data_IF_030256156092
#
_entry.id   IF_030256156092
#
_cell.length_a   1.000
_cell.length_b   1.000
_cell.length_c   1.000
_cell.angle_alpha   90.00
_cell.angle_beta   90.00
_cell.angle_gamma   90.00
#
_symmetry.space_group_name_H-M   'P 1'
#
loop_
_entity.id
_entity.type
_entity.pdbx_description
1 polymer ?
#
# COMPACT_ATOMS: atom_id res chain seq x y z
N UNK A 1 24.54 10.64 -11.95
CA UNK A 1 24.07 9.76 -10.77
C UNK A 1 22.61 10.82 -10.41
N UNK A 2 21.42 9.82 -10.70
CA UNK A 2 20.01 10.88 -10.43
C UNK A 2 20.39 11.40 -9.02
N UNK A 3 19.90 12.63 -8.66
CA UNK A 3 19.69 13.13 -7.22
C UNK A 3 18.23 13.18 -7.35
N UNK A 4 17.96 12.95 -5.47
CA UNK A 4 16.60 13.02 -5.16
C UNK A 4 16.42 14.56 -5.02
N UNK A 5 15.19 14.92 -4.74
CA UNK A 5 15.09 16.66 -4.81
C UNK A 5 13.87 16.73 -3.71
N UNK A 6 14.35 17.01 -2.44
CA UNK A 6 13.43 17.60 -1.36
C UNK A 6 12.28 16.59 -0.07
N UNK A 7 13.31 15.50 -0.43
CA UNK A 7 13.40 13.64 -0.35
C UNK A 7 13.74 14.20 1.57
N UNK A 8 13.25 13.27 2.27
CA UNK A 8 13.62 12.74 3.80
C UNK A 8 13.43 11.67 3.94
N UNK A 9 14.58 10.66 4.77
CA UNK A 9 14.86 9.71 5.48
C UNK A 9 14.33 8.77 3.72
N UNK A 10 15.27 8.91 2.89
CA UNK A 10 15.28 8.03 2.29
C UNK A 10 16.47 7.32 2.12
N UNK A 11 16.34 5.56 1.38
CA UNK A 11 17.43 4.86 1.54
C UNK A 11 17.60 4.54 0.11
N UNK A 12 18.72 4.37 -0.87
CA UNK A 12 18.90 3.34 -2.04
C UNK A 12 17.82 4.11 -2.71
N UNK A 13 17.09 5.46 -2.65
CA UNK A 13 16.77 6.12 -3.66
C UNK A 13 17.16 7.14 -4.44
N UNK A 14 16.84 6.77 -5.92
CA UNK A 14 17.23 7.68 -6.98
C UNK A 14 16.04 8.62 -7.50
N UNK A 15 16.29 9.74 -8.52
CA UNK A 15 15.54 10.16 -9.29
C UNK A 15 14.08 10.59 -8.54
N UNK A 16 14.08 10.93 -7.45
CA UNK A 16 12.83 11.03 -6.81
C UNK A 16 13.00 12.38 -6.59
N UNK A 17 11.40 13.02 -6.23
CA UNK A 17 11.03 13.99 -5.51
C UNK A 17 9.71 14.47 -4.76
N UNK A 18 9.80 14.95 -3.84
CA UNK A 18 9.17 15.29 -2.74
C UNK A 18 8.74 13.72 -2.18
N UNK A 19 10.10 12.80 -2.26
CA UNK A 19 9.28 11.63 -1.19
C UNK A 19 10.05 11.63 0.23
N UNK A 20 9.09 11.11 1.19
CA UNK A 20 9.52 10.90 2.62
C UNK A 20 9.59 9.65 3.07
N UNK A 21 10.40 9.06 3.88
CA UNK A 21 10.54 7.38 4.38
C UNK A 21 10.33 6.62 3.25
N UNK A 22 11.11 6.67 2.45
CA UNK A 22 11.68 5.76 1.07
C UNK A 22 12.97 4.81 1.12
N UNK A 23 12.40 3.51 0.94
CA UNK A 23 13.81 2.76 0.95
C UNK A 23 13.21 1.92 -0.55
N UNK A 24 14.71 1.94 -0.80
CA UNK A 24 14.57 1.04 -2.67
C UNK A 24 13.69 1.50 -3.64
N UNK A 25 13.57 3.39 -3.64
CA UNK A 25 12.28 3.55 -4.31
C UNK A 25 13.36 4.52 -5.69
N UNK A 26 12.43 4.40 -7.16
CA UNK A 26 13.16 4.85 -8.09
C UNK A 26 11.83 5.88 -8.50
N UNK A 27 12.14 6.56 -9.29
CA UNK A 27 11.60 7.29 -10.10
C UNK A 27 9.61 8.25 -8.99
N UNK A 28 9.93 8.21 -8.08
CA UNK A 28 8.52 8.72 -7.14
C UNK A 28 8.57 9.98 -7.37
N UNK A 29 7.57 10.42 -7.21
CA UNK A 29 7.15 12.24 -6.86
C UNK A 29 5.85 12.33 -6.14
N UNK A 30 6.00 12.89 -4.93
CA UNK A 30 4.63 13.29 -4.78
C UNK A 30 4.34 12.46 -3.67
N UNK A 31 4.97 10.99 -2.61
CA UNK A 31 5.20 10.01 -2.28
C UNK A 31 5.86 9.94 -1.12
N UNK A 32 5.03 9.47 0.18
CA UNK A 32 5.04 8.72 1.62
C UNK A 32 5.37 7.35 1.75
N UNK A 33 5.85 6.43 2.54
CA UNK A 33 6.30 5.25 3.29
C UNK A 33 6.27 4.34 1.78
N UNK A 34 7.38 4.50 1.20
CA UNK A 34 7.09 3.10 -0.10
C UNK A 34 8.45 2.72 0.27
N UNK A 35 8.75 1.57 0.16
CA UNK A 35 9.58 0.33 0.11
C UNK A 35 8.98 -0.17 -1.28
N UNK A 36 11.03 -0.72 -1.89
CA UNK A 36 10.40 -1.29 -3.32
C UNK A 36 9.83 -1.31 -4.39
N UNK A 37 10.08 0.26 -4.95
CA UNK A 37 8.98 0.67 -5.87
C UNK A 37 9.70 1.20 -7.32
N UNK A 38 8.94 1.58 -8.40
CA UNK A 38 9.59 2.36 -9.38
C UNK A 38 8.54 3.03 -10.24
N UNK A 39 8.74 4.38 -10.27
CA UNK A 39 8.00 5.08 -11.30
C UNK A 39 6.76 5.39 -10.91
N UNK A 40 6.52 6.06 -9.40
CA UNK A 40 5.15 6.17 -8.61
C UNK A 40 4.75 7.83 -7.96
N UNK A 41 3.13 8.08 -8.25
CA UNK A 41 2.95 9.73 -8.15
C UNK A 41 1.63 9.99 -7.18
N UNK A 42 1.79 10.23 -6.77
CA UNK A 42 0.84 10.61 -5.32
C UNK A 42 0.25 9.16 -4.35
N UNK A 43 1.37 8.47 -4.12
CA UNK A 43 1.07 6.90 -3.69
C UNK A 43 1.83 7.48 -2.29
N UNK A 44 1.10 6.20 -1.47
CA UNK A 44 0.87 6.23 0.13
C UNK A 44 0.96 4.64 0.89
N UNK A 45 1.77 4.65 1.62
CA UNK A 45 1.89 3.00 2.40
C UNK A 45 1.93 2.10 0.94
N UNK A 46 2.94 1.77 0.46
CA UNK A 46 3.51 0.94 -0.77
C UNK A 46 4.69 0.01 -0.47
N UNK A 47 3.94 -1.07 -0.84
CA UNK A 47 5.52 -2.54 -0.75
C UNK A 47 5.56 -2.88 -2.11
N UNK A 48 6.81 -3.51 -3.26
CA UNK A 48 6.74 -3.97 -4.17
C UNK A 48 5.90 -3.22 -5.23
N UNK A 49 5.77 -2.18 -5.32
CA UNK A 49 4.86 -1.51 -6.32
C UNK A 49 4.96 -0.21 -7.28
N UNK A 50 4.77 -0.35 -8.15
CA UNK A 50 5.53 0.61 -9.05
C UNK A 50 4.33 1.01 -10.52
N UNK A 51 5.05 1.87 -11.49
CA UNK A 51 4.18 2.26 -12.31
C UNK A 51 2.71 3.24 -11.88
N UNK A 52 2.61 3.17 -10.67
CA UNK A 52 1.50 3.27 -9.81
C UNK A 52 1.45 4.90 -9.42
N UNK A 53 0.12 5.69 -9.56
CA UNK A 53 -0.37 6.43 -8.95
C UNK A 53 -1.85 6.64 -8.70
N UNK A 54 -1.62 7.66 -7.32
CA UNK A 54 -2.85 7.77 -6.40
C UNK A 54 -3.36 6.52 -5.99
N UNK A 55 -2.16 5.34 -5.25
CA UNK A 55 -2.66 4.33 -4.86
C UNK A 55 -2.04 4.64 -3.35
N UNK A 56 -2.98 4.18 -2.18
CA UNK A 56 -2.90 3.57 -0.99
C UNK A 56 -2.93 2.62 -0.12
N UNK A 57 -2.09 2.09 0.69
CA UNK A 57 -2.22 0.44 1.25
C UNK A 57 -2.14 -0.20 -0.33
N UNK A 58 -0.89 -0.40 -0.90
CA UNK A 58 -0.97 -1.51 -2.02
C UNK A 58 0.11 -2.17 -2.05
N UNK A 59 0.44 -3.46 -2.65
CA UNK A 59 1.38 -4.12 -2.28
C UNK A 59 1.35 -5.25 -3.64
N UNK A 60 3.04 -5.46 -4.15
CA UNK A 60 3.22 -6.28 -4.90
C UNK A 60 2.40 -6.06 -6.40
N UNK A 61 2.28 -4.94 -6.52
CA UNK A 61 1.12 -4.65 -7.66
C UNK A 61 1.68 -3.63 -9.13
N UNK A 62 1.62 -3.50 -9.89
CA UNK A 62 2.04 -3.01 -10.93
C UNK A 62 1.00 -2.02 -12.11
N UNK A 63 1.32 -0.69 -12.86
CA UNK A 63 0.51 -0.75 -13.57
C UNK A 63 -0.96 0.03 -13.34
N UNK A 64 -0.91 1.01 -11.82
CA UNK A 64 -2.31 0.63 -11.40
C UNK A 64 -2.56 1.92 -11.03
N UNK A 65 -3.59 2.95 -11.31
CA UNK A 65 -4.52 3.78 -10.85
C UNK A 65 -5.63 4.17 -9.88
N UNK A 66 -5.51 5.09 -8.81
CA UNK A 66 -6.72 4.99 -7.88
C UNK A 66 -7.00 3.86 -7.06
N UNK A 67 -6.03 3.10 -6.79
CA UNK A 67 -5.96 1.86 -5.96
C UNK A 67 -5.48 1.68 -4.62
N UNK A 68 -6.48 1.42 -3.82
CA UNK A 68 -6.87 1.40 -1.89
C UNK A 68 -6.63 0.21 -1.74
N UNK A 69 -5.96 -0.41 -1.35
CA UNK A 69 -5.83 -1.56 -0.19
C UNK A 69 -6.09 -2.92 -0.59
N UNK A 70 -4.80 -3.19 -1.95
CA UNK A 70 -4.97 -3.94 -2.92
C UNK A 70 -3.38 -4.42 -2.61
N UNK A 71 -3.59 -6.12 -3.24
CA UNK A 71 -2.54 -6.79 -3.17
C UNK A 71 -2.35 -7.74 -4.68
N UNK A 72 -1.11 -7.17 -5.31
CA UNK A 72 -0.75 -8.71 -6.48
C UNK A 72 -1.87 -8.02 -7.57
N UNK A 73 -1.96 -6.97 -8.20
CA UNK A 73 -2.92 -6.47 -8.98
C UNK A 73 -1.85 -5.51 -9.86
N UNK A 74 -2.72 -5.60 -11.42
CA UNK A 74 -1.76 -5.59 -12.64
C UNK A 74 -2.55 -4.93 -13.55
N UNK A 75 -2.00 -3.46 -13.78
CA UNK A 75 -3.04 -3.00 -15.10
C UNK A 75 -4.10 -2.57 -14.77
N UNK A 76 -4.66 -2.48 -13.41
CA UNK A 76 -5.86 -1.80 -12.87
C UNK A 76 -6.33 -0.51 -12.44
N UNK A 77 -7.44 -0.02 -12.56
CA UNK A 77 -7.81 1.65 -12.39
C UNK A 77 -9.38 1.69 -11.81
N UNK A 78 -9.17 2.08 -10.55
CA UNK A 78 -10.39 2.62 -9.84
C UNK A 78 -10.88 0.86 -8.82
N UNK A 79 -9.47 0.49 -7.98
CA UNK A 79 -10.30 -0.94 -7.48
C UNK A 79 -9.96 -0.38 -6.21
N UNK A 80 -10.85 -1.40 -4.79
CA UNK A 80 -10.66 -0.94 -3.71
C UNK A 80 -10.90 -2.48 -3.12
N UNK A 81 -9.69 -2.83 -2.13
CA UNK A 81 -9.86 -4.04 -1.03
C UNK A 81 -9.84 -5.24 -2.39
N UNK A 82 -9.27 -4.99 -3.58
CA UNK A 82 -8.90 -6.57 -4.63
C UNK A 82 -7.75 -7.23 -4.52
N UNK A 83 -7.96 -8.05 -4.27
CA UNK A 83 -6.20 -9.09 -4.61
C UNK A 83 -6.46 -10.14 -5.98
N UNK A 84 -5.36 -9.83 -6.63
CA UNK A 84 -4.75 -10.77 -7.96
C UNK A 84 -6.18 -10.66 -9.32
N UNK A 85 -6.26 -9.16 -9.58
CA UNK A 85 -7.01 -8.79 -10.63
C UNK A 85 -5.78 -8.28 -11.34
N UNK A 86 -6.20 -8.61 -12.97
CA UNK A 86 -6.17 -7.87 -14.12
C UNK A 86 -6.40 -7.37 -14.84
N UNK A 87 -5.95 -6.21 -15.58
CA UNK A 87 -6.68 -5.08 -16.50
C UNK A 87 -8.39 -5.28 -16.03
N UNK A 88 -8.69 -4.61 -14.64
CA UNK A 88 -9.85 -4.29 -14.20
C UNK A 88 -10.13 -3.20 -13.77
N UNK A 89 -11.13 -2.47 -13.78
CA UNK A 89 -11.67 -1.70 -13.12
C UNK A 89 -13.11 -1.71 -12.52
N UNK A 90 -13.01 -0.47 -11.39
CA UNK A 90 -14.54 -0.32 -10.68
C UNK A 90 -14.91 -1.63 -10.02
N UNK A 91 -13.66 -2.37 -9.49
CA UNK A 91 -13.83 -3.38 -8.40
C UNK A 91 -13.66 -3.14 -7.34
N UNK A 92 -14.64 -3.87 -6.09
CA UNK A 92 -14.63 -3.86 -4.94
C UNK A 92 -14.44 -4.93 -4.18
N UNK A 93 -13.63 -5.60 -3.45
CA UNK A 93 -13.50 -6.96 -2.70
C UNK A 93 -13.52 -7.92 -3.96
N UNK A 94 -12.74 -7.32 -5.42
CA UNK A 94 -13.15 -7.97 -6.62
C UNK A 94 -14.22 -8.51 -7.16
N UNK A 95 -15.17 -7.86 -7.09
CA UNK A 95 -16.32 -7.44 -7.71
C UNK A 95 -16.68 -6.57 -8.16
N UNK A 96 -17.05 -6.66 -9.61
CA UNK A 96 -17.42 -5.79 -10.45
C UNK A 96 -18.31 -4.58 -10.73
N UNK A 97 -18.52 -3.42 -10.68
CA UNK A 97 -19.61 -2.71 -10.38
C UNK A 97 -19.91 -1.29 -11.07
N UNK A 98 -21.12 -1.18 -11.59
CA UNK A 98 -20.89 0.10 -12.47
C UNK A 98 -20.25 1.44 -12.10
N UNK A 99 -19.53 1.99 -12.61
CA UNK A 99 -18.92 3.09 -12.38
C UNK A 99 -19.55 3.75 -11.29
N UNK A 100 -20.79 4.52 -11.36
CA UNK A 100 -22.00 5.06 -10.39
C UNK A 100 -21.96 4.11 -9.45
N UNK A 101 -22.23 3.45 -9.41
CA UNK A 101 -22.11 2.36 -7.75
C UNK A 101 -20.90 2.09 -7.40
N UNK A 102 -20.07 1.99 -8.33
CA UNK A 102 -18.92 2.12 -7.53
C UNK A 102 -18.03 3.47 -6.69
N UNK A 103 -18.29 4.70 -7.43
CA UNK A 103 -17.85 5.84 -6.70
C UNK A 103 -19.09 5.85 -5.49
N UNK A 104 -20.23 5.60 -5.50
CA UNK A 104 -20.73 5.88 -4.23
C UNK A 104 -20.69 4.95 -3.24
N UNK A 105 -19.84 3.75 -3.40
CA UNK A 105 -19.42 2.88 -2.44
C UNK A 105 -18.21 3.14 -2.08
N UNK A 106 -17.47 3.52 -2.67
CA UNK A 106 -15.87 3.88 -2.59
C UNK A 106 -16.12 5.33 -1.60
N UNK A 107 -16.82 6.43 -1.99
CA UNK A 107 -17.10 6.92 -0.91
C UNK A 107 -17.37 6.77 0.38
N UNK A 108 -18.44 6.02 0.49
CA UNK A 108 -19.17 5.31 2.04
C UNK A 108 -18.01 4.47 2.54
N UNK A 109 -16.71 3.87 1.73
CA UNK A 109 -16.05 2.82 2.55
C UNK A 109 -15.16 3.91 2.91
N UNK A 110 -14.34 4.89 2.30
CA UNK A 110 -13.82 5.87 2.29
C UNK A 110 -13.98 6.33 4.28
N UNK A 111 -15.40 6.92 4.12
CA UNK A 111 -15.75 7.63 5.30
C UNK A 111 -16.24 6.72 6.56
N UNK A 112 -16.49 5.07 5.91
CA UNK A 112 -16.15 4.57 7.13
C UNK A 112 -15.07 4.50 7.86
N UNK A 113 -13.73 3.82 6.90
CA UNK A 113 -12.55 4.08 7.36
C UNK A 113 -12.33 5.19 8.11
N UNK A 114 -12.53 6.34 7.77
CA UNK A 114 -11.63 7.43 8.68
C UNK A 114 -12.74 7.52 9.71
N UNK A 115 -13.84 7.59 9.87
CA UNK A 115 -14.41 7.24 11.22
C UNK A 115 -14.02 5.89 11.79
N UNK A 116 -13.56 4.75 11.35
CA UNK A 116 -12.63 3.77 12.76
C UNK A 116 -11.61 3.76 12.40
N UNK A 117 -10.70 4.97 12.03
CA UNK A 117 -9.67 5.02 11.99
C UNK A 117 -8.76 3.74 11.81
N UNK A 118 -8.92 3.64 10.24
CA UNK A 118 -7.96 2.67 9.63
C UNK A 118 -8.21 3.39 8.23
N UNK A 119 -7.94 4.63 7.92
CA UNK A 119 -8.13 5.13 6.58
C UNK A 119 -7.12 5.27 6.87
N UNK A 120 -6.08 4.89 5.38
CA UNK A 120 -4.41 5.18 5.27
C UNK A 120 -3.71 4.14 5.05
N UNK A 121 -3.98 3.15 6.72
CA UNK A 121 -2.92 2.41 6.77
C UNK A 121 -3.24 1.18 6.09
N UNK A 122 -2.10 0.11 6.22
CA UNK A 122 -2.21 -1.30 6.08
C UNK A 122 -3.07 -1.91 7.03
N UNK A 123 -3.60 -3.13 6.87
CA UNK A 123 -4.73 -3.68 7.77
C UNK A 123 -3.74 -4.12 9.17
N UNK A 124 -4.56 -4.08 9.92
CA UNK A 124 -3.89 -4.33 11.19
C UNK A 124 -3.22 -5.80 11.39
N UNK A 125 -2.04 -5.85 12.43
CA UNK A 125 -1.49 -7.29 12.25
C UNK A 125 -2.07 -8.06 13.02
N UNK A 126 -3.34 -7.92 13.84
CA UNK A 126 -4.32 -8.78 14.30
C UNK A 126 -5.50 -10.09 13.05
N UNK A 127 -5.12 -9.38 12.00
CA UNK A 127 -5.96 -10.03 10.98
C UNK A 127 -4.93 -10.72 9.61
N UNK A 128 -3.36 -10.80 10.30
CA UNK A 128 -2.54 -11.04 9.50
C UNK A 128 -3.13 -12.19 9.38
N UNK A 129 -2.85 -12.90 8.39
CA UNK A 129 -2.67 -14.57 7.99
C UNK A 129 -1.55 -15.49 8.24
N UNK A 130 -0.16 -15.19 8.54
CA UNK A 130 1.04 -14.96 8.99
C UNK A 130 1.50 -15.34 10.46
N UNK A 131 1.51 -16.33 10.95
CA UNK A 131 2.44 -16.52 12.60
C UNK A 131 3.45 -15.46 12.80
N UNK A 132 3.24 -14.70 14.06
CA UNK A 132 4.35 -13.50 14.63
C UNK A 132 6.17 -14.23 14.24
N UNK A 133 6.22 -15.64 14.70
CA UNK A 133 7.34 -16.37 14.24
C UNK A 133 7.89 -17.03 13.01
N UNK A 134 6.99 -17.16 12.34
CA UNK A 134 7.44 -17.77 10.91
C UNK A 134 7.15 -15.98 10.03
N UNK A 135 7.25 -14.66 10.73
CA UNK A 135 7.00 -13.81 9.77
C UNK A 135 8.00 -13.08 10.53
N UNK A 136 9.10 -12.03 9.73
CA UNK A 136 9.97 -10.93 9.66
C UNK A 136 9.63 -9.77 10.66
N UNK A 137 8.41 -10.19 11.67
CA UNK A 137 7.96 -9.26 12.76
C UNK A 137 9.33 -9.89 14.10
N UNK A 138 9.54 -11.21 13.71
CA UNK A 138 9.97 -11.76 15.07
C UNK A 138 11.72 -11.36 15.07
N UNK A 139 11.93 -10.55 13.79
CA UNK A 139 13.69 -10.35 13.80
C UNK A 139 13.61 -8.98 13.41
N UNK A 140 12.98 -8.13 13.24
CA UNK A 140 12.29 -6.81 13.73
C UNK A 140 12.06 -6.34 14.85
N UNK A 141 11.41 -7.05 15.95
CA UNK A 141 10.48 -6.78 16.69
C UNK A 141 10.43 -8.11 18.12
N UNK A 142 12.06 -8.52 18.35
CA UNK A 142 11.28 -9.84 18.83
C UNK A 142 10.86 -9.88 20.62
N UNK A 143 9.69 -10.87 20.27
CA UNK A 143 9.17 -10.81 21.71
C UNK A 143 9.82 -11.95 22.56
N UNK A 144 9.69 -11.34 24.06
CA UNK A 144 10.29 -12.29 25.11
C UNK A 144 9.56 -13.67 25.35
N UNK A 145 9.81 -14.20 25.68
CA UNK A 145 8.96 -15.63 26.44
C UNK A 145 7.64 -15.28 26.66
N UNK A 146 8.00 -14.20 27.95
CA UNK A 146 6.98 -13.62 28.71
C UNK A 146 5.79 -13.03 27.61
N UNK A 147 6.15 -12.35 26.70
CA UNK A 147 5.51 -11.67 26.00
C UNK A 147 4.80 -12.43 25.19
N UNK A 148 4.94 -13.35 24.68
CA UNK A 148 5.11 -14.01 24.15
C UNK A 148 3.74 -15.48 24.61
N UNK A 149 3.76 -15.50 25.86
CA UNK A 149 2.70 -16.33 26.96
C UNK A 149 2.06 -15.50 27.06
N UNK A 150 1.59 -14.15 27.16
CA UNK A 150 0.52 -13.38 27.34
C UNK A 150 -0.55 -13.08 26.17
N UNK A 151 -0.03 -13.98 25.11
CA UNK A 151 -1.02 -13.41 23.89
C UNK A 151 -1.28 -14.83 23.53
N UNK A 152 -1.41 -15.89 24.43
CA UNK A 152 -1.49 -17.06 23.82
C UNK A 152 -2.95 -17.62 25.15
#
# INVERSE_FOLDING_TARGET
MGSNKNSHVVFNCRFSENLRYGQDAWEARDCLDMTETLDNELDYEMEGAGWGSRCIASAKSWYNHDTLYCELNFTCNDIFGCVSLRTKSYCILNKQYSEVEYKKLKKKLIEHMKRTGEWGEFPPIDISPFPYNDSLAQDYFPLTKEQVTAHG
#
